data_IF_800280991995
#
_entry.id   IF_800280991995
#
_cell.length_a   1.000
_cell.length_b   1.000
_cell.length_c   1.000
_cell.angle_alpha   90.00
_cell.angle_beta   90.00
_cell.angle_gamma   90.00
#
_symmetry.space_group_name_H-M   'P 1'
#
loop_
_entity.id
_entity.type
_entity.pdbx_description
1 polymer ?
#
# COMPACT_ATOMS: atom_id res chain seq x y z
N UNK A 1 -10.76 -24.45 -1.85
CA UNK A 1 -9.32 -24.15 -1.78
C UNK A 1 -8.61 -23.28 -1.26
N UNK A 2 -8.42 -22.13 0.07
CA UNK A 2 -8.17 -21.84 0.84
C UNK A 2 -7.96 -22.92 2.01
N UNK A 3 -8.96 -23.61 2.38
CA UNK A 3 -8.62 -24.64 3.56
C UNK A 3 -8.40 -25.72 3.11
N UNK A 4 -7.88 -26.03 1.99
CA UNK A 4 -7.21 -27.28 1.38
C UNK A 4 -5.44 -26.85 1.54
N UNK A 5 -5.43 -25.64 1.42
CA UNK A 5 -4.10 -25.22 1.35
C UNK A 5 -3.62 -24.81 2.91
N UNK A 6 -4.45 -24.87 3.73
CA UNK A 6 -4.15 -24.29 4.85
C UNK A 6 -4.00 -26.05 5.66
N UNK A 7 -4.88 -26.76 5.35
CA UNK A 7 -4.82 -28.12 5.40
C UNK A 7 -3.29 -28.85 4.81
N UNK A 8 -3.10 -28.41 3.76
CA UNK A 8 -1.39 -28.66 3.41
C UNK A 8 -0.58 -28.00 4.16
N UNK A 9 -0.84 -27.32 4.29
CA UNK A 9 0.01 -26.03 5.40
C UNK A 9 0.57 -26.97 7.23
N UNK A 10 -0.62 -27.55 7.72
CA UNK A 10 -0.69 -27.61 8.57
C UNK A 10 -0.22 -29.52 8.62
N UNK A 11 -0.28 -29.90 7.52
CA UNK A 11 0.51 -31.22 7.47
C UNK A 11 2.25 -31.51 7.55
N UNK A 12 2.50 -29.99 6.87
CA UNK A 12 3.72 -30.13 6.82
C UNK A 12 4.19 -28.99 7.79
N UNK A 13 3.64 -28.69 9.09
CA UNK A 13 3.76 -27.98 10.01
C UNK A 13 4.27 -26.11 9.47
N UNK A 14 3.52 -25.98 8.33
CA UNK A 14 4.11 -24.39 7.98
C UNK A 14 2.74 -23.83 8.31
N UNK A 15 3.48 -22.43 8.76
CA UNK A 15 1.93 -20.99 8.36
C UNK A 15 1.82 -20.95 6.87
N UNK A 16 0.40 -21.27 6.84
CA UNK A 16 -0.40 -20.19 5.47
C UNK A 16 -0.82 -18.77 5.95
N UNK A 17 -0.60 -17.99 4.93
CA UNK A 17 -1.13 -17.23 4.60
C UNK A 17 -1.35 -16.70 3.44
N UNK A 18 -2.74 -15.97 3.12
CA UNK A 18 -2.65 -15.25 1.99
C UNK A 18 -3.76 -13.98 2.36
N UNK A 19 -3.32 -12.95 1.10
CA UNK A 19 -3.73 -11.97 0.69
C UNK A 19 -4.08 -11.43 -0.56
N UNK A 20 -5.62 -11.42 -0.77
CA UNK A 20 -6.59 -12.01 -2.23
C UNK A 20 -5.66 -12.75 -2.68
N UNK A 21 -5.04 -12.72 -3.56
CA UNK A 21 -4.59 -13.92 -4.85
C UNK A 21 -3.07 -14.18 -4.18
N UNK A 22 -2.20 -13.55 -3.34
CA UNK A 22 -1.30 -13.39 -3.10
C UNK A 22 -1.27 -14.52 -1.60
N UNK A 23 -0.40 -15.74 -2.58
CA UNK A 23 -0.75 -17.20 -1.44
C UNK A 23 1.04 -16.80 -0.45
N UNK A 24 1.30 -17.10 0.18
CA UNK A 24 2.49 -17.59 1.27
C UNK A 24 2.75 -18.66 2.58
N UNK A 25 3.54 -19.82 1.90
CA UNK A 25 3.88 -20.39 3.34
C UNK A 25 4.98 -20.19 3.56
N UNK A 26 5.06 -20.80 4.85
CA UNK A 26 6.23 -20.16 5.88
C UNK A 26 6.97 -21.16 7.00
N UNK A 27 7.84 -21.58 7.32
CA UNK A 27 8.21 -22.20 8.27
C UNK A 27 9.42 -21.83 8.93
N UNK A 28 10.09 -21.90 10.25
CA UNK A 28 10.97 -21.80 10.86
C UNK A 28 11.89 -22.67 10.70
N UNK A 29 12.48 -23.97 10.08
CA UNK A 29 12.89 -25.02 9.59
C UNK A 29 13.33 -24.38 8.79
N UNK A 30 15.04 -24.06 8.39
CA UNK A 30 15.55 -23.85 7.48
C UNK A 30 16.32 -24.75 6.03
N UNK A 31 15.51 -26.10 6.80
CA UNK A 31 16.20 -27.23 6.08
C UNK A 31 14.93 -27.65 5.08
N UNK A 32 13.84 -27.00 5.52
CA UNK A 32 12.61 -27.43 4.58
C UNK A 32 12.20 -27.44 3.81
N UNK A 33 12.37 -28.14 2.47
CA UNK A 33 12.23 -28.39 0.84
C UNK A 33 11.11 -27.95 0.48
N UNK A 34 10.61 -26.62 -0.01
CA UNK A 34 9.44 -25.90 -0.30
C UNK A 34 9.25 -26.52 -1.73
N UNK A 35 10.05 -27.22 -2.64
CA UNK A 35 10.16 -27.81 -3.80
C UNK A 35 9.15 -28.71 -3.95
N UNK A 36 9.35 -29.80 -2.51
CA UNK A 36 8.54 -30.97 -2.49
C UNK A 36 7.11 -31.05 -2.30
N UNK A 37 6.62 -29.44 -2.16
CA UNK A 37 4.83 -29.56 -1.88
C UNK A 37 4.65 -28.50 -3.11
N UNK A 38 5.63 -28.07 -3.97
CA UNK A 38 4.77 -27.56 -5.22
C UNK A 38 3.88 -28.21 -6.21
N UNK A 39 4.31 -29.47 -6.41
CA UNK A 39 3.13 -29.89 -6.90
C UNK A 39 1.87 -29.78 -6.71
N UNK A 40 1.83 -30.51 -5.26
CA UNK A 40 0.52 -30.53 -4.56
C UNK A 40 -0.22 -28.94 -4.06
N UNK A 41 0.51 -28.25 -4.00
CA UNK A 41 -0.29 -26.86 -4.31
C UNK A 41 -0.46 -26.57 -5.72
N UNK A 42 0.00 -26.78 -6.68
CA UNK A 42 -0.71 -26.70 -8.31
C UNK A 42 -2.00 -28.01 -8.39
N UNK A 43 -1.92 -28.85 -8.01
CA UNK A 43 -2.89 -29.62 -8.26
C UNK A 43 -4.16 -29.49 -7.17
N UNK A 44 -3.99 -28.24 -6.20
CA UNK A 44 -5.52 -28.17 -5.42
C UNK A 44 -5.37 -26.62 -5.86
N UNK A 45 -4.78 -25.73 -6.82
CA UNK A 45 -5.18 -24.52 -7.38
C UNK A 45 -5.87 -25.16 -8.61
N UNK A 46 -5.11 -26.44 -9.34
CA UNK A 46 -5.77 -26.53 -10.52
C UNK A 46 -7.45 -27.08 -10.18
N UNK A 47 -7.73 -27.95 -9.53
CA UNK A 47 -9.01 -27.85 -8.88
C UNK A 47 -9.68 -27.13 -8.74
N UNK A 48 -9.60 -25.35 -8.33
CA UNK A 48 -10.28 -24.99 -8.46
C UNK A 48 -10.64 -23.94 -9.75
N UNK A 49 -9.67 -24.22 -10.74
CA UNK A 49 -9.61 -23.61 -12.05
C UNK A 49 -8.56 -22.22 -12.10
N UNK A 50 -7.73 -22.72 -11.30
CA UNK A 50 -6.40 -21.85 -11.05
C UNK A 50 -5.18 -22.49 -11.15
N UNK A 51 -3.94 -21.41 -11.86
CA UNK A 51 -2.88 -22.22 -11.43
C UNK A 51 -1.77 -20.71 -11.17
N UNK A 52 -0.52 -21.75 -10.72
CA UNK A 52 0.22 -20.48 -10.17
C UNK A 52 0.93 -20.08 -11.20
N UNK A 53 1.61 -18.88 -11.20
CA UNK A 53 2.70 -18.11 -11.76
C UNK A 53 3.82 -18.47 -11.75
N UNK A 54 4.55 -19.52 -12.57
CA UNK A 54 5.72 -20.01 -11.56
C UNK A 54 6.64 -18.60 -12.09
N UNK A 55 6.61 -17.64 -13.01
CA UNK A 55 7.84 -16.64 -12.92
C UNK A 55 7.63 -15.82 -11.47
N UNK A 56 6.29 -15.50 -11.06
CA UNK A 56 6.17 -14.95 -9.73
C UNK A 56 6.27 -15.71 -8.55
N UNK A 57 6.14 -17.15 -8.61
CA UNK A 57 6.90 -17.69 -7.57
C UNK A 57 8.46 -17.69 -6.88
N UNK A 58 8.58 -17.46 -5.61
CA UNK A 58 9.98 -17.34 -5.05
C UNK A 58 9.90 -18.06 -3.72
N UNK A 59 11.08 -19.37 -3.46
CA UNK A 59 11.29 -20.03 -2.62
C UNK A 59 12.46 -18.83 -2.07
N UNK A 60 12.42 -18.29 -1.04
CA UNK A 60 13.36 -17.24 -0.34
C UNK A 60 13.89 -17.90 1.38
N UNK A 61 14.88 -17.89 1.50
CA UNK A 61 15.99 -18.17 3.05
C UNK A 61 16.33 -16.75 2.87
N UNK A 62 15.73 -16.46 4.72
CA UNK A 62 15.76 -15.15 5.31
C UNK A 62 17.47 -15.36 5.32
N UNK A 63 17.99 -16.43 6.02
CA UNK A 63 18.93 -16.31 6.85
C UNK A 63 20.63 -16.74 5.89
N UNK A 64 20.18 -16.57 4.26
CA UNK A 64 21.38 -16.22 3.50
C UNK A 64 21.07 -14.79 2.81
N UNK A 65 20.35 -13.99 3.48
CA UNK A 65 19.89 -12.89 3.37
C UNK A 65 19.42 -12.07 2.45
N UNK A 66 18.76 -13.08 2.01
CA UNK A 66 17.47 -12.92 1.05
C UNK A 66 16.13 -12.16 1.87
N UNK A 67 15.51 -11.23 1.17
CA UNK A 67 14.77 -10.15 1.41
C UNK A 67 13.57 -10.27 0.53
N UNK A 68 12.45 -11.41 1.03
CA UNK A 68 10.98 -11.83 -0.43
C UNK A 68 10.26 -10.29 0.21
N UNK A 69 9.71 -9.80 -0.69
CA UNK A 69 8.67 -8.99 -0.72
C UNK A 69 7.15 -9.08 -0.89
N UNK A 70 6.35 -9.43 0.06
CA UNK A 70 4.84 -9.84 0.46
C UNK A 70 4.58 -8.11 0.29
N UNK A 71 3.52 -8.44 -0.40
CA UNK A 71 2.26 -7.28 -0.36
C UNK A 71 3.18 -5.61 -0.48
N UNK A 72 4.35 -5.69 -1.08
CA UNK A 72 5.32 -5.01 -0.83
C UNK A 72 5.93 -4.46 -0.02
N UNK A 73 6.01 -5.21 1.25
CA UNK A 73 6.77 -5.05 2.62
C UNK A 73 7.74 -6.24 2.29
N UNK A 74 8.87 -5.62 2.67
CA UNK A 74 10.05 -6.44 2.83
C UNK A 74 9.81 -7.40 4.21
N UNK A 75 10.73 -8.74 3.66
CA UNK A 75 10.61 -9.50 5.04
C UNK A 75 11.96 -9.76 5.30
N UNK A 76 12.38 -9.45 6.50
CA UNK A 76 14.05 -9.90 7.13
C UNK A 76 13.90 -10.70 8.35
N UNK A 77 14.62 -11.47 8.22
CA UNK A 77 14.91 -12.57 9.60
C UNK A 77 14.31 -12.09 10.93
N UNK A 78 14.57 -10.79 11.12
CA UNK A 78 14.24 -10.37 12.42
C UNK A 78 13.23 -8.72 12.07
N UNK A 79 12.79 -8.77 11.61
CA UNK A 79 11.96 -7.25 11.07
C UNK A 79 11.39 -7.16 9.80
N UNK A 80 10.30 -6.36 9.52
CA UNK A 80 9.75 -5.95 8.47
C UNK A 80 10.14 -4.63 7.53
N UNK A 81 10.03 -4.42 6.82
CA UNK A 81 10.72 -3.07 6.11
C UNK A 81 9.72 -2.81 5.29
N UNK A 82 9.31 -1.08 4.98
CA UNK A 82 8.72 -0.70 4.19
C UNK A 82 10.23 -1.07 2.17
N UNK A 83 9.31 -1.33 1.62
CA UNK A 83 10.18 -1.21 0.34
C UNK A 83 10.50 -0.21 -0.12
N UNK A 84 11.90 -0.20 -1.18
CA UNK A 84 12.50 1.01 -1.46
C UNK A 84 11.80 1.71 -2.16
N UNK A 85 10.78 0.91 -3.48
CA UNK A 85 9.92 1.69 -3.89
C UNK A 85 8.73 2.45 -3.28
N UNK A 86 8.45 2.26 -2.03
CA UNK A 86 7.24 2.81 -1.01
C UNK A 86 8.28 4.26 -0.65
N UNK A 87 9.51 4.10 -0.41
CA UNK A 87 10.28 5.36 0.03
C UNK A 87 10.66 6.19 -1.14
N UNK A 88 11.01 5.53 -2.29
CA UNK A 88 11.15 6.49 -3.72
C UNK A 88 9.83 7.38 -4.04
N UNK A 89 8.94 6.40 -4.08
CA UNK A 89 7.48 6.83 -4.10
C UNK A 89 7.01 8.51 -3.35
N UNK A 90 6.96 8.41 -1.97
CA UNK A 90 7.33 9.30 -0.85
C UNK A 90 7.68 10.34 -0.76
N UNK A 91 9.37 10.11 -1.05
CA UNK A 91 10.51 11.46 -1.75
C UNK A 91 9.31 12.00 -2.98
N UNK A 92 9.53 11.64 -3.61
CA UNK A 92 9.13 11.77 -5.10
C UNK A 92 8.02 12.66 -5.12
N UNK A 93 6.48 12.00 -4.42
CA UNK A 93 5.60 13.14 -3.86
C UNK A 93 6.25 14.31 -2.97
N UNK A 94 6.57 14.28 -2.09
CA UNK A 94 7.33 15.44 -1.16
C UNK A 94 7.98 16.54 -2.18
N UNK A 95 9.06 15.60 -3.00
CA UNK A 95 9.64 17.02 -4.00
C UNK A 95 8.39 17.14 -4.76
N UNK A 96 8.00 16.80 -5.54
CA UNK A 96 6.96 17.65 -6.19
C UNK A 96 6.32 18.92 -5.59
N UNK A 97 5.65 18.27 -4.64
CA UNK A 97 4.86 19.56 -3.58
C UNK A 97 5.43 20.68 -3.34
N UNK A 98 6.81 20.51 -2.84
CA UNK A 98 7.81 21.92 -2.42
C UNK A 98 8.56 22.32 -4.01
N UNK A 99 8.30 21.71 -4.68
CA UNK A 99 9.02 22.32 -6.15
C UNK A 99 7.89 22.70 -6.99
N UNK A 100 6.64 22.68 -6.76
CA UNK A 100 5.42 23.13 -7.60
C UNK A 100 4.26 23.87 -6.72
N UNK A 101 4.58 25.18 -6.70
CA UNK A 101 4.07 25.97 -5.99
C UNK A 101 2.37 26.36 -6.54
N UNK A 102 1.63 25.98 -6.40
CA UNK A 102 -0.05 26.44 -5.79
C UNK A 102 -0.43 27.60 -6.35
N UNK A 103 -0.74 27.57 -7.92
CA UNK A 103 -1.15 29.02 -8.50
C UNK A 103 -2.08 29.31 -8.70
N UNK A 104 -2.85 28.66 -9.36
CA UNK A 104 -3.96 27.52 -9.55
C UNK A 104 -5.32 26.75 -9.47
N UNK A 105 -6.34 26.24 -9.65
CA UNK A 105 -7.07 25.62 -9.35
C UNK A 105 -6.46 24.05 -9.60
N UNK A 106 -6.29 23.99 -11.33
CA UNK A 106 -5.64 23.01 -11.89
C UNK A 106 -4.62 22.79 -10.89
N UNK A 107 -3.73 22.99 -10.60
CA UNK A 107 -2.25 23.01 -9.61
C UNK A 107 -2.95 22.33 -8.39
N UNK A 108 -3.73 23.16 -8.08
CA UNK A 108 -4.69 22.14 -6.41
C UNK A 108 -4.68 20.64 -6.61
N UNK A 109 -5.64 20.65 -7.43
CA UNK A 109 -5.84 19.28 -8.18
C UNK A 109 -4.71 18.38 -8.20
N UNK A 110 -3.80 18.86 -8.78
CA UNK A 110 -2.60 18.20 -9.11
C UNK A 110 -1.53 17.67 -7.41
N UNK A 111 -1.50 19.27 -6.64
CA UNK A 111 -1.45 19.07 -5.31
C UNK A 111 -1.86 18.21 -4.48
N UNK A 112 -3.10 17.82 -5.02
CA UNK A 112 -3.62 17.23 -3.64
C UNK A 112 -3.49 15.96 -3.59
N UNK A 113 -3.66 15.15 -5.20
CA UNK A 113 -3.01 14.05 -5.42
C UNK A 113 -2.04 13.68 -5.18
N UNK A 114 -0.45 14.73 -5.35
CA UNK A 114 0.43 14.17 -4.29
C UNK A 114 0.39 13.97 -2.97
N UNK A 115 -0.34 15.08 -2.51
CA UNK A 115 -0.71 15.42 -1.07
C UNK A 115 -1.02 13.92 -0.41
N UNK A 116 -2.12 13.56 -0.90
CA UNK A 116 -2.75 12.73 -0.89
C UNK A 116 -1.74 10.85 -0.90
N UNK A 117 -1.53 10.67 -1.89
CA UNK A 117 -0.68 10.17 -2.06
C UNK A 117 0.70 9.85 -0.90
N UNK A 118 1.43 11.32 -0.92
CA UNK A 118 2.59 11.23 0.24
C UNK A 118 1.98 11.06 1.56
N UNK A 119 0.64 11.23 2.09
CA UNK A 119 -0.10 11.57 3.67
C UNK A 119 -0.14 9.54 3.55
N UNK A 120 -0.60 9.29 2.67
CA UNK A 120 -0.98 7.58 2.71
C UNK A 120 0.47 6.88 2.60
N UNK A 121 1.32 6.88 2.08
CA UNK A 121 2.84 6.73 1.87
C UNK A 121 3.53 6.92 3.26
N UNK A 122 3.47 7.90 4.14
CA UNK A 122 3.56 7.93 4.96
C UNK A 122 3.40 7.27 6.37
N UNK A 123 2.11 6.66 6.48
CA UNK A 123 1.19 6.50 7.16
C UNK A 123 1.32 4.77 6.93
N UNK A 124 1.67 4.60 5.97
CA UNK A 124 1.83 3.28 5.51
C UNK A 124 2.98 2.67 6.29
N UNK A 125 4.11 3.58 5.86
CA UNK A 125 5.64 3.34 6.26
C UNK A 125 5.79 2.95 7.61
N UNK A 126 5.30 4.27 8.06
CA UNK A 126 5.13 4.21 9.87
C UNK A 126 4.55 3.66 10.17
N UNK A 127 3.10 2.96 9.61
CA UNK A 127 3.03 1.54 10.29
C UNK A 127 3.60 0.61 10.52
N UNK A 128 4.23 0.24 9.20
CA UNK A 128 5.28 -1.24 8.54
C UNK A 128 6.86 -1.08 9.93
N UNK A 129 7.35 0.47 9.79
CA UNK A 129 8.82 0.79 10.41
C UNK A 129 8.29 1.92 11.53
N UNK A 130 7.19 2.09 12.45
CA UNK A 130 7.43 2.86 13.83
C UNK A 130 8.35 3.49 14.18
N UNK A 131 9.68 2.79 14.07
CA UNK A 131 11.30 3.79 14.69
C UNK A 131 11.70 5.00 13.73
N UNK A 132 11.08 4.29 12.79
CA UNK A 132 11.29 5.59 11.71
C UNK A 132 10.43 7.16 11.39
N UNK A 133 9.42 7.00 12.30
CA UNK A 133 8.64 8.05 12.32
C UNK A 133 9.60 9.45 12.49
N UNK A 134 10.71 9.26 13.62
CA UNK A 134 11.54 10.70 13.46
C UNK A 134 12.44 11.03 12.82
N UNK A 135 13.00 10.01 12.00
CA UNK A 135 13.64 10.29 10.79
C UNK A 135 12.74 10.56 9.45
N UNK A 136 11.64 10.73 9.73
CA UNK A 136 10.83 11.80 8.53
C UNK A 136 9.81 12.38 9.39
N UNK A 137 10.58 13.35 9.92
CA UNK A 137 9.27 14.11 11.10
C UNK A 137 9.36 15.38 10.08
N UNK A 138 10.51 15.92 9.30
CA UNK A 138 10.40 16.72 8.81
C UNK A 138 9.39 16.95 7.35
N UNK A 139 9.67 15.33 6.56
CA UNK A 139 8.04 15.76 5.94
C UNK A 139 6.84 15.54 6.89
N UNK A 140 6.59 14.67 7.33
CA UNK A 140 5.39 14.76 9.01
C UNK A 140 5.23 16.29 8.99
N UNK A 141 6.00 16.95 9.32
CA UNK A 141 5.62 18.50 9.70
C UNK A 141 4.68 19.32 8.31
N UNK A 142 5.71 19.12 7.33
CA UNK A 142 5.50 19.39 6.00
C UNK A 142 3.77 19.51 5.71
N UNK A 143 3.45 17.63 5.96
CA UNK A 143 2.43 17.40 5.90
C UNK A 143 1.25 18.08 6.53
N UNK A 144 1.71 17.83 7.72
CA UNK A 144 0.42 18.25 8.90
C UNK A 144 0.51 19.90 8.67
N UNK A 145 1.60 20.63 8.46
CA UNK A 145 1.11 22.29 8.09
C UNK A 145 0.41 22.27 7.30
N UNK A 146 0.56 21.77 6.16
CA UNK A 146 -0.17 22.01 4.49
C UNK A 146 -1.74 21.38 4.59
N UNK A 147 -1.77 19.99 5.97
CA UNK A 147 -2.87 19.55 5.48
C UNK A 147 -4.42 20.34 5.10
N UNK A 148 -4.19 21.53 6.16
CA UNK A 148 -5.91 22.27 6.29
C UNK A 148 -5.84 23.11 4.51
N UNK A 149 -4.34 23.58 4.61
CA UNK A 149 -4.50 24.40 3.58
C UNK A 149 -5.07 23.43 2.05
N UNK A 150 -4.47 22.78 1.97
CA UNK A 150 -5.04 21.63 0.67
C UNK A 150 -6.37 21.31 1.42
N UNK A 151 -6.84 21.20 2.02
CA UNK A 151 -8.59 20.80 2.42
C UNK A 151 -9.02 22.06 2.03
N UNK A 152 -8.76 23.16 2.42
CA UNK A 152 -8.93 24.77 2.34
C UNK A 152 -9.71 25.04 0.85
N UNK A 153 -8.39 24.21 -0.20
CA UNK A 153 -8.41 25.15 -1.46
C UNK A 153 -8.23 24.07 -2.46
N UNK A 154 -8.96 22.94 -1.75
CA UNK A 154 -9.18 22.24 -3.27
C UNK A 154 -10.60 22.52 -3.90
N UNK A 155 -11.58 22.89 -2.50
CA UNK A 155 -12.90 22.74 -2.32
C UNK A 155 -13.70 24.27 -1.55
N UNK A 156 -13.24 25.44 -2.65
CA UNK A 156 -14.37 26.51 -2.28
C UNK A 156 -16.28 25.77 -2.26
N UNK A 157 -16.32 25.31 -2.85
CA UNK A 157 -17.28 23.81 -3.46
C UNK A 157 -17.97 22.81 -2.71
N UNK A 158 -16.92 22.39 -2.33
CA UNK A 158 -17.12 21.08 -1.17
C UNK A 158 -16.94 21.86 -0.04
N UNK A 159 -17.20 23.01 0.50
CA UNK A 159 -17.36 23.15 2.00
C UNK A 159 -18.92 23.94 1.86
N UNK A 160 -19.40 23.50 0.62
CA UNK A 160 -21.29 24.23 0.68
C UNK A 160 -21.78 22.62 1.47
N UNK A 161 -21.05 21.68 1.19
CA UNK A 161 -21.42 20.38 1.81
C UNK A 161 -21.10 20.13 3.22
N UNK A 162 -22.36 19.55 3.91
CA UNK A 162 -22.63 19.76 5.36
C UNK A 162 -21.40 18.55 5.61
N UNK A 163 -20.64 18.87 6.89
CA UNK A 163 -19.56 18.22 7.86
C UNK A 163 -19.60 16.77 7.42
N UNK A 164 -20.35 16.44 7.83
CA UNK A 164 -20.68 14.80 8.00
C UNK A 164 -20.64 13.87 6.09
N UNK A 165 -21.15 14.67 5.63
CA UNK A 165 -20.68 14.47 4.07
C UNK A 165 -19.57 15.21 3.43
N UNK A 166 -19.08 16.14 3.66
CA UNK A 166 -17.74 16.02 3.44
C UNK A 166 -16.72 15.32 3.60
N UNK A 167 -16.67 14.72 5.34
CA UNK A 167 -15.88 13.89 5.61
C UNK A 167 -15.75 12.56 4.64
N UNK A 168 -17.20 11.98 4.21
CA UNK A 168 -17.15 10.99 3.82
C UNK A 168 -16.62 11.29 1.89
N UNK A 169 -17.18 12.03 1.50
CA UNK A 169 -16.79 12.33 0.04
C UNK A 169 -14.93 13.00 0.26
N UNK A 170 -14.50 13.58 1.04
CA UNK A 170 -13.05 13.48 1.26
C UNK A 170 -12.71 12.04 1.21
N UNK A 171 -13.11 11.46 2.29
CA UNK A 171 -12.63 10.04 2.14
C UNK A 171 -12.58 9.14 0.76
N UNK A 172 -14.17 9.08 0.33
CA UNK A 172 -13.71 8.49 -0.89
C UNK A 172 -12.96 9.03 -1.95
N UNK A 173 -12.70 10.26 -1.79
CA UNK A 173 -11.84 11.02 -3.22
C UNK A 173 -10.07 10.65 -2.66
N UNK A 174 -9.90 10.54 -1.22
CA UNK A 174 -8.85 9.93 -0.88
C UNK A 174 -8.76 8.51 -1.03
N UNK A 175 -9.49 7.45 -1.52
CA UNK A 175 -9.97 6.23 -1.53
C UNK A 175 -9.69 6.12 -2.83
N UNK A 176 -10.52 6.83 -4.13
CA UNK A 176 -10.05 7.27 -5.48
C UNK A 176 -8.78 7.24 -5.67
N UNK A 177 -7.83 6.68 -7.04
CA UNK A 177 -6.74 6.94 -7.69
C UNK A 177 -6.81 8.18 -8.28
N UNK A 178 -7.92 8.84 -8.26
CA UNK A 178 -8.07 9.90 -9.34
C UNK A 178 -8.94 11.32 -8.40
N UNK A 179 -8.56 11.84 -8.14
CA UNK A 179 -8.92 13.13 -7.36
C UNK A 179 -9.34 14.03 -8.51
N UNK A 180 -8.78 14.11 -9.33
CA UNK A 180 -9.09 14.98 -10.88
C UNK A 180 -10.65 14.67 -11.57
N UNK A 181 -10.94 12.83 -11.76
CA UNK A 181 -12.13 12.62 -12.06
C UNK A 181 -13.21 12.89 -10.98
N UNK A 182 -12.91 12.62 -9.61
CA UNK A 182 -13.88 12.42 -8.57
C UNK A 182 -14.68 14.39 -8.54
N UNK A 183 -13.38 14.88 -9.10
CA UNK A 183 -13.50 16.67 -8.80
C UNK A 183 -14.71 16.64 -10.14
N UNK A 184 -14.36 16.09 -11.37
CA UNK A 184 -14.69 16.53 -12.48
C UNK A 184 -16.60 15.82 -12.32
N UNK A 185 -16.46 14.79 -12.27
CA UNK A 185 -17.83 14.11 -11.90
C UNK A 185 -18.53 14.67 -11.27
N UNK A 186 -18.18 15.90 -10.26
CA UNK A 186 -19.29 16.10 -9.08
C UNK A 186 -19.17 17.34 -9.08
N UNK A 187 -18.63 18.04 -10.08
CA UNK A 187 -18.37 19.46 -10.36
C UNK A 187 -19.43 20.82 -10.27
N UNK A 188 -20.54 20.12 -11.03
CA UNK A 188 -21.98 20.65 -11.56
C UNK A 188 -23.03 20.31 -10.03
N UNK A 189 -22.11 19.27 -9.53
CA UNK A 189 -23.26 19.47 -8.18
C UNK A 189 -22.64 20.35 -6.54
N UNK A 190 -21.67 20.78 -7.16
CA UNK A 190 -20.53 21.01 -6.17
C UNK A 190 -20.85 22.83 -6.25
N UNK A 191 -21.56 23.26 -7.32
CA UNK A 191 -22.39 24.73 -7.25
C UNK A 191 -23.45 25.41 -6.36
#
# INVERSE_FOLDING_TARGET
MFAELNKLALEYRLVFSTYVDDVTFSTKDDKFDFESIIEKIDDILNRYGHSRKTEKTQICHLDNGECPTITGIWIKRYKVRASSKMYRKMIYNYRWLISNPINSATTYMESWKHFVALDGLLKTIDYIEPVTKEKRKYIRTFVNKHEKDYLKNISPHLRKLKSNYWKGKIYKAYMCSNVIDFYNANKDRLV
#
